data_IF_937710610550
#
_entry.id   IF_937710610550
#
_cell.length_a   1.000
_cell.length_b   1.000
_cell.length_c   1.000
_cell.angle_alpha   90.00
_cell.angle_beta   90.00
_cell.angle_gamma   90.00
#
_symmetry.space_group_name_H-M   'P 1'
#
loop_
_entity.id
_entity.type
_entity.pdbx_description
1 polymer ?
#
# COMPACT_ATOMS: atom_id res chain seq x y z
N UNK A 1 -7.81 -6.77 -1.85
CA UNK A 1 -8.07 -9.01 -1.98
C UNK A 1 -6.53 -9.15 -2.07
N UNK A 2 -6.46 -10.22 -1.28
CA UNK A 2 -4.81 -10.64 -1.11
C UNK A 2 -5.05 -12.56 -1.91
N UNK A 3 -4.02 -13.00 -2.29
CA UNK A 3 -3.69 -13.69 -3.20
C UNK A 3 -2.62 -14.40 -2.35
N UNK A 4 -2.79 -15.85 -1.85
CA UNK A 4 -1.45 -16.62 -1.56
C UNK A 4 -0.17 -17.10 -2.75
N UNK A 5 0.84 -16.48 -2.45
CA UNK A 5 2.01 -16.70 -3.75
C UNK A 5 2.80 -17.94 -3.28
N UNK A 6 2.62 -19.12 -4.24
CA UNK A 6 2.89 -20.44 -4.21
C UNK A 6 4.30 -20.52 -4.02
N UNK A 7 4.35 -19.73 -5.37
CA UNK A 7 6.27 -19.35 -6.00
C UNK A 7 6.36 -18.10 -6.69
N UNK A 8 7.07 -17.48 -7.07
CA UNK A 8 7.67 -16.33 -7.38
C UNK A 8 6.73 -16.32 -8.47
N UNK A 9 5.72 -15.61 -8.72
CA UNK A 9 5.03 -15.26 -10.08
C UNK A 9 4.08 -15.61 -10.31
N UNK A 10 3.41 -16.74 -9.10
CA UNK A 10 2.64 -17.05 -9.56
C UNK A 10 1.49 -17.28 -8.05
N UNK A 11 0.33 -17.37 -8.39
CA UNK A 11 -0.59 -17.11 -7.50
C UNK A 11 -1.10 -18.51 -7.59
N UNK A 12 -1.76 -19.05 -5.48
CA UNK A 12 -2.57 -20.28 -5.79
C UNK A 12 -4.38 -19.91 -6.18
N UNK A 13 -4.84 -20.42 -7.33
CA UNK A 13 -6.11 -20.36 -7.60
C UNK A 13 -7.27 -20.58 -6.80
N UNK A 14 -6.78 -21.75 -5.66
CA UNK A 14 -7.55 -22.30 -4.97
C UNK A 14 -8.07 -21.82 -3.49
N UNK A 15 -7.26 -20.60 -3.26
CA UNK A 15 -7.07 -19.80 -1.82
C UNK A 15 -8.35 -18.60 -2.13
N UNK A 16 -8.86 -19.28 -1.59
CA UNK A 16 -10.79 -17.87 -0.84
C UNK A 16 -12.05 -18.58 -1.69
N UNK A 17 -12.99 -18.23 -1.55
CA UNK A 17 -13.88 -18.46 -2.45
C UNK A 17 -13.78 -18.19 -3.99
N UNK A 18 -14.31 -19.36 -4.40
CA UNK A 18 -14.25 -19.30 -6.09
C UNK A 18 -12.94 -19.06 -6.55
N UNK A 19 -11.99 -19.28 -6.21
CA UNK A 19 -10.57 -18.27 -6.31
C UNK A 19 -10.54 -17.30 -6.54
N UNK A 20 -11.07 -15.92 -5.77
CA UNK A 20 -11.58 -14.73 -5.49
C UNK A 20 -10.41 -13.91 -4.97
N UNK A 21 -9.59 -14.84 -4.22
CA UNK A 21 -8.81 -14.19 -2.68
C UNK A 21 -8.95 -14.23 -1.55
N UNK A 22 -8.63 -14.24 -0.48
CA UNK A 22 -8.90 -13.33 0.62
C UNK A 22 -8.64 -12.10 1.05
N UNK A 23 -9.63 -11.35 1.92
CA UNK A 23 -9.47 -9.84 2.12
C UNK A 23 -8.31 -10.34 3.31
N UNK A 24 -7.76 -9.37 3.52
CA UNK A 24 -6.46 -9.26 3.89
C UNK A 24 -6.98 -7.96 5.42
N UNK A 25 -7.01 -7.03 4.81
CA UNK A 25 -8.26 -5.68 5.35
C UNK A 25 -8.95 -5.32 4.88
N UNK A 26 -10.32 -4.86 6.13
CA UNK A 26 -11.53 -4.09 4.89
C UNK A 26 -11.64 -3.02 6.26
N UNK A 27 -11.31 -1.63 5.56
CA UNK A 27 -11.72 -0.37 6.48
C UNK A 27 -13.15 -0.33 6.80
N UNK A 28 -13.40 0.06 8.37
CA UNK A 28 -15.00 0.38 8.37
C UNK A 28 -15.50 1.27 8.01
N UNK A 29 -16.20 1.62 6.96
CA UNK A 29 -17.10 2.91 6.17
C UNK A 29 -16.68 2.98 4.61
N UNK A 30 -16.70 3.80 4.21
CA UNK A 30 -16.76 4.25 2.82
C UNK A 30 -15.18 4.60 2.82
N UNK A 31 -14.78 3.56 1.82
CA UNK A 31 -12.95 3.94 1.93
C UNK A 31 -13.14 3.17 0.15
N UNK A 32 -12.22 4.11 -0.71
CA UNK A 32 -11.48 3.41 -2.02
C UNK A 32 -9.76 3.64 -1.59
N UNK A 33 -9.74 2.45 -2.13
CA UNK A 33 -8.36 1.89 -2.13
C UNK A 33 -7.69 2.13 -3.63
N UNK A 34 -6.44 2.68 -4.17
CA UNK A 34 -5.91 3.25 -5.16
C UNK A 34 -4.74 2.14 -5.29
N UNK A 35 -3.53 2.61 -5.88
CA UNK A 35 -2.06 2.24 -5.77
C UNK A 35 -1.84 1.65 -4.46
N UNK A 36 -0.47 0.62 -4.36
CA UNK A 36 -0.24 -0.23 -3.29
C UNK A 36 2.01 -0.12 -3.33
N UNK A 37 2.31 -0.06 -2.46
CA UNK A 37 3.64 -0.40 -2.14
C UNK A 37 3.88 -1.22 -0.76
N UNK A 38 4.84 -2.22 -1.18
CA UNK A 38 5.31 -2.74 -0.08
C UNK A 38 6.30 -2.37 0.39
N UNK A 39 6.75 -2.10 2.01
CA UNK A 39 7.51 -1.88 2.98
C UNK A 39 8.31 -3.17 2.70
N UNK A 40 9.67 -2.94 3.29
CA UNK A 40 11.06 -4.21 3.70
C UNK A 40 10.52 -5.04 4.86
N UNK A 41 9.84 -4.45 5.86
CA UNK A 41 9.05 -5.60 6.75
C UNK A 41 8.23 -6.55 6.37
N UNK A 42 7.24 -5.95 5.39
CA UNK A 42 6.14 -6.79 4.47
C UNK A 42 4.91 -6.18 4.95
N UNK A 43 4.65 -4.83 5.65
CA UNK A 43 4.07 -3.83 5.71
C UNK A 43 3.61 -3.36 3.93
N UNK A 44 1.88 -3.57 4.08
CA UNK A 44 1.43 -3.00 2.70
C UNK A 44 1.19 -1.53 3.17
N UNK A 45 1.58 -0.19 1.68
CA UNK A 45 0.98 0.89 2.18
C UNK A 45 0.08 1.42 0.90
N UNK A 46 -1.51 1.41 1.24
CA UNK A 46 -2.25 1.65 0.11
C UNK A 46 -2.50 3.10 0.56
N UNK A 47 -2.86 3.87 -0.61
CA UNK A 47 -2.80 4.95 -1.01
C UNK A 47 -4.52 4.92 -0.87
N UNK A 48 -5.31 5.73 -0.06
CA UNK A 48 -6.44 5.91 0.51
C UNK A 48 -7.30 6.66 0.03
N UNK A 49 -8.34 7.03 -1.19
CA UNK A 49 -8.88 8.40 -1.53
C UNK A 49 -9.86 8.38 -0.88
N UNK A 50 -9.94 10.21 -0.61
CA UNK A 50 -11.69 10.53 0.14
C UNK A 50 -10.99 10.57 1.87
N UNK A 51 -10.15 9.62 2.25
CA UNK A 51 -9.68 10.00 3.61
C UNK A 51 -8.16 10.64 3.81
N UNK A 52 -7.74 10.72 2.78
CA UNK A 52 -6.07 11.65 2.31
C UNK A 52 -5.43 10.69 2.60
N UNK A 53 -4.66 9.94 2.13
CA UNK A 53 -3.58 9.51 3.22
C UNK A 53 -3.38 7.81 2.52
N UNK A 54 -2.43 7.55 3.51
CA UNK A 54 -1.57 6.16 3.44
C UNK A 54 -2.09 5.25 4.36
N UNK A 55 -2.71 3.78 4.18
CA UNK A 55 -2.70 3.23 4.70
C UNK A 55 -1.93 2.53 5.11
N UNK A 56 -0.97 2.31 6.22
CA UNK A 56 -0.43 1.15 6.86
C UNK A 56 -0.86 -0.59 6.70
N UNK A 57 -0.98 -1.20 6.74
CA UNK A 57 -1.45 -2.21 7.08
C UNK A 57 -0.45 -3.62 7.04
N UNK A 58 -0.23 -4.29 8.27
CA UNK A 58 0.47 -5.02 8.52
C UNK A 58 0.30 -6.81 7.88
N UNK A 59 1.46 -7.49 7.58
CA UNK A 59 1.30 -8.89 6.80
C UNK A 59 -0.03 -9.42 7.68
N UNK A 60 -0.52 -9.84 8.91
CA UNK A 60 -1.53 -9.49 9.74
C UNK A 60 -2.84 -9.18 9.61
N UNK A 61 -2.74 -8.18 8.70
CA UNK A 61 -4.53 -7.63 8.53
C UNK A 61 -4.87 -6.36 9.07
N UNK A 62 -3.74 -6.37 10.13
CA UNK A 62 -3.93 -5.12 11.08
C UNK A 62 -3.48 -3.87 10.45
N UNK A 63 -4.59 -2.22 10.51
CA UNK A 63 -4.07 -1.40 10.39
C UNK A 63 -3.10 -0.85 11.45
N UNK A 64 -1.69 -0.53 11.39
CA UNK A 64 -1.03 -0.32 11.91
C UNK A 64 -0.66 1.51 12.22
N UNK A 65 -0.86 2.28 11.14
CA UNK A 65 -0.62 3.45 11.27
C UNK A 65 -1.41 4.05 9.56
N UNK A 66 -2.24 4.99 10.19
CA UNK A 66 -2.80 6.03 8.99
C UNK A 66 -1.25 7.53 8.89
N UNK A 67 -1.27 7.47 7.67
CA UNK A 67 -0.05 8.50 7.28
C UNK A 67 -1.07 9.71 6.32
N UNK A 68 -1.27 10.66 6.64
CA UNK A 68 -1.89 11.99 6.35
C UNK A 68 -1.82 12.51 5.23
N UNK A 69 -2.29 12.94 3.91
CA UNK A 69 -1.41 13.58 2.84
C UNK A 69 -2.48 14.73 2.91
N UNK A 70 -2.14 16.04 1.89
CA UNK A 70 -2.93 16.95 1.88
C UNK A 70 -4.19 17.27 0.63
N UNK A 71 -4.11 16.13 0.24
CA UNK A 71 -5.12 15.70 -0.97
C UNK A 71 -6.12 14.30 -1.10
N UNK A 72 -7.45 14.35 -1.01
CA UNK A 72 -8.09 13.70 -0.89
C UNK A 72 -8.15 12.11 -1.66
N UNK A 73 -7.34 12.64 -2.99
CA UNK A 73 -6.91 11.81 -4.39
C UNK A 73 -5.69 11.60 -4.41
N UNK A 74 -4.99 10.85 -2.90
CA UNK A 74 -4.14 10.30 -2.72
C UNK A 74 -3.75 8.89 -3.56
N UNK A 75 -3.12 8.40 -4.66
CA UNK A 75 -3.00 7.57 -5.57
C UNK A 75 -1.84 6.38 -5.33
N UNK A 76 -0.87 7.02 -4.98
CA UNK A 76 0.53 5.87 -5.36
C UNK A 76 1.21 6.72 -3.94
N UNK A 77 2.19 5.19 -3.54
CA UNK A 77 3.58 5.90 -2.92
C UNK A 77 4.62 4.94 -3.62
N UNK A 78 5.93 5.36 -3.55
CA UNK A 78 7.26 4.33 -3.66
C UNK A 78 8.35 4.89 -3.23
N UNK A 79 9.00 4.04 -3.20
CA UNK A 79 10.22 4.82 -1.67
C UNK A 79 11.15 4.72 -3.01
N UNK A 80 12.51 5.62 -2.52
CA UNK A 80 13.87 5.92 -2.77
C UNK A 80 14.93 6.43 -1.82
N UNK A 81 15.94 6.64 -2.50
CA UNK A 81 17.00 7.27 -1.91
C UNK A 81 17.38 5.46 -1.22
N UNK A 82 18.83 6.20 -1.05
CA UNK A 82 19.86 5.12 -0.50
C UNK A 82 19.24 3.90 0.39
N UNK A 83 18.96 4.28 1.53
CA UNK A 83 18.36 3.29 2.32
C UNK A 83 17.26 3.49 1.91
N UNK A 84 16.20 3.90 1.04
CA UNK A 84 14.83 3.68 0.58
C UNK A 84 13.25 4.30 1.60
N UNK A 85 14.01 5.33 2.17
CA UNK A 85 12.95 5.62 3.24
C UNK A 85 13.04 7.03 3.14
N UNK A 86 13.00 7.50 1.60
CA UNK A 86 11.78 8.95 1.20
C UNK A 86 10.65 8.00 0.58
N UNK A 87 9.98 8.61 0.73
CA UNK A 87 8.36 8.26 0.42
C UNK A 87 8.17 9.32 -1.09
N UNK A 88 7.74 9.41 -2.29
CA UNK A 88 7.36 10.01 -3.00
C UNK A 88 5.79 9.41 -2.79
N UNK A 89 4.40 10.49 -3.52
CA UNK A 89 3.54 9.66 -3.31
C UNK A 89 2.81 10.99 -4.28
N UNK A 90 2.03 10.58 -5.19
CA UNK A 90 1.11 11.01 -5.51
C UNK A 90 -0.11 11.88 -5.35
N UNK A 91 -0.11 13.00 -5.59
CA UNK A 91 -1.91 13.70 -5.11
C UNK A 91 -2.14 14.35 -6.39
N UNK A 92 -3.42 13.04 -6.86
CA UNK A 92 -4.00 13.58 -8.23
C UNK A 92 -4.82 14.60 -7.97
N UNK A 93 -6.08 15.18 -6.86
CA UNK A 93 -6.42 16.31 -6.73
C UNK A 93 -5.55 17.51 -7.10
N UNK A 94 -4.55 17.63 -6.65
CA UNK A 94 -3.77 19.09 -7.04
C UNK A 94 -2.98 18.65 -8.37
N UNK A 95 -2.73 17.68 -8.63
CA UNK A 95 -1.90 17.55 -9.53
C UNK A 95 -0.27 17.26 -9.33
N UNK A 96 -0.05 17.12 -8.05
CA UNK A 96 1.23 17.07 -7.02
C UNK A 96 2.02 16.00 -6.86
N UNK A 97 3.26 15.99 -7.10
CA UNK A 97 4.41 14.60 -6.49
C UNK A 97 4.88 15.03 -5.20
N UNK A 98 5.00 14.42 -4.21
CA UNK A 98 5.41 15.05 -3.20
C UNK A 98 6.41 13.71 -2.34
N UNK A 99 7.83 14.43 -1.72
CA UNK A 99 8.36 13.44 -0.83
C UNK A 99 8.03 14.07 0.23
N UNK A 100 8.27 12.58 1.04
CA UNK A 100 8.56 12.60 2.58
C UNK A 100 9.47 11.96 3.46
N UNK A 101 9.79 12.11 4.78
CA UNK A 101 10.96 10.93 5.27
C UNK A 101 9.88 9.92 5.51
N UNK A 102 10.40 8.48 5.55
CA UNK A 102 9.10 7.39 5.39
C UNK A 102 10.24 6.79 6.71
N UNK A 103 9.12 6.31 7.83
CA UNK A 103 9.90 5.25 8.94
C UNK A 103 10.85 4.26 8.96
N UNK A 104 10.02 3.76 7.78
CA UNK A 104 10.33 2.09 7.32
C UNK A 104 11.14 2.79 5.70
N UNK A 105 12.07 1.19 5.60
CA UNK A 105 12.54 1.01 4.60
C UNK A 105 11.52 0.58 3.47
N UNK A 106 11.13 1.03 2.10
CA UNK A 106 10.44 0.06 1.15
C UNK A 106 11.26 -1.34 0.88
N UNK A 107 10.47 -2.07 -0.14
CA UNK A 107 11.00 -3.35 -0.25
C UNK A 107 12.21 -2.56 -1.98
N UNK A 108 12.83 -3.44 -1.63
CA UNK A 108 13.92 -3.27 -2.63
C UNK A 108 13.65 -3.67 -4.36
N UNK A 109 13.36 -3.43 -4.94
CA UNK A 109 12.90 -3.83 -6.30
C UNK A 109 13.69 -4.52 -7.23
N UNK A 110 13.34 -5.38 -7.49
CA UNK A 110 13.98 -6.34 -8.11
C UNK A 110 14.49 -6.75 -10.09
N UNK A 111 15.03 -5.03 -10.06
CA UNK A 111 15.13 -5.09 -11.21
C UNK A 111 16.18 -3.58 -11.34
#
# INVERSE_FOLDING_TARGET
MAFDITAPGKVDPTVGIGGAGIPLYRPAGYTFFDSLGIEECGNICVATIGESGISVISPAGALVEFVPTPDPFTTNICWGGVDRQTAYITLSGTGRLVRMPWPRPGLALAH
#
